data_IF_062245112453
#
_entry.id   IF_062245112453
#
_cell.length_a   1.000
_cell.length_b   1.000
_cell.length_c   1.000
_cell.angle_alpha   90.00
_cell.angle_beta   90.00
_cell.angle_gamma   90.00
#
_symmetry.space_group_name_H-M   'P 1'
#
loop_
_entity.id
_entity.type
_entity.pdbx_description
1 polymer ?
#
# COMPACT_ATOMS: atom_id res chain seq x y z
N UNK A 1 11.34 -39.78 -10.68
CA UNK A 1 9.99 -39.66 -10.94
C UNK A 1 10.19 -38.00 -10.99
N UNK A 2 9.26 -37.54 -12.34
CA UNK A 2 9.20 -35.45 -11.97
C UNK A 2 8.48 -35.33 -11.06
N UNK A 3 8.92 -35.10 -10.11
CA UNK A 3 7.66 -34.03 -9.13
C UNK A 3 7.03 -33.29 -10.14
N UNK A 4 5.97 -33.14 -9.99
CA UNK A 4 4.67 -32.63 -10.50
C UNK A 4 5.00 -30.99 -9.52
N UNK A 5 5.39 -30.22 -10.77
CA UNK A 5 5.49 -28.78 -10.15
C UNK A 5 4.14 -27.96 -9.76
N UNK A 6 4.09 -28.26 -8.12
CA UNK A 6 2.62 -27.50 -7.71
C UNK A 6 2.43 -25.90 -8.19
N UNK A 7 2.42 -25.64 -9.05
CA UNK A 7 1.76 -23.92 -8.86
C UNK A 7 0.55 -23.59 -8.09
N UNK A 8 0.56 -22.45 -7.56
CA UNK A 8 0.13 -22.22 -6.33
C UNK A 8 -0.94 -21.88 -7.39
N UNK A 9 -2.59 -21.17 -7.23
CA UNK A 9 -3.62 -20.26 -7.34
C UNK A 9 -3.11 -19.34 -8.01
N UNK A 10 -3.51 -18.46 -8.87
CA UNK A 10 -2.68 -16.89 -9.04
C UNK A 10 -2.96 -15.89 -7.89
N UNK A 11 -1.90 -15.43 -7.10
CA UNK A 11 -2.85 -14.26 -6.31
C UNK A 11 -3.71 -13.56 -6.59
N UNK A 12 -4.88 -13.35 -6.09
CA UNK A 12 -6.19 -12.58 -5.98
C UNK A 12 -5.78 -11.25 -5.55
N UNK A 13 -6.88 -10.48 -4.99
CA UNK A 13 -6.85 -9.01 -4.57
C UNK A 13 -6.42 -8.58 -3.30
N UNK A 14 -6.00 -8.05 -2.42
CA UNK A 14 -5.87 -7.53 -1.18
C UNK A 14 -7.01 -6.97 -0.97
N UNK A 15 -7.53 -7.03 0.05
CA UNK A 15 -8.54 -6.04 0.71
C UNK A 15 -8.61 -5.99 2.02
N UNK A 16 -9.28 -5.00 3.16
CA UNK A 16 -9.02 -4.83 4.52
C UNK A 16 -9.71 -6.21 5.24
N UNK A 17 -9.12 -6.41 6.30
CA UNK A 17 -10.13 -7.55 6.97
C UNK A 17 -11.97 -7.04 7.34
N UNK A 18 -12.31 -8.40 7.35
CA UNK A 18 -13.49 -8.16 8.42
C UNK A 18 -13.13 -8.79 9.70
N UNK A 19 -14.09 -8.93 10.74
CA UNK A 19 -14.37 -9.93 11.97
C UNK A 19 -14.59 -11.48 11.30
N UNK A 20 -15.40 -11.62 10.39
CA UNK A 20 -15.89 -12.74 10.01
C UNK A 20 -14.58 -13.48 9.40
N UNK A 21 -13.56 -13.05 8.75
CA UNK A 21 -12.26 -13.55 8.23
C UNK A 21 -11.22 -14.54 9.32
N UNK A 22 -11.77 -14.31 10.44
CA UNK A 22 -11.00 -14.42 11.74
C UNK A 22 -10.27 -16.05 11.96
N UNK A 23 -11.81 -17.32 11.77
CA UNK A 23 -11.11 -18.47 11.83
C UNK A 23 -10.30 -18.71 10.41
N UNK A 24 -10.50 -18.25 9.43
CA UNK A 24 -9.81 -18.68 8.18
C UNK A 24 -8.19 -18.27 8.44
N UNK A 25 -8.29 -16.85 8.99
CA UNK A 25 -6.76 -16.22 9.38
C UNK A 25 -5.78 -16.88 10.35
N UNK A 26 -6.96 -17.63 11.19
CA UNK A 26 -5.93 -18.33 12.28
C UNK A 26 -5.64 -20.01 11.84
N UNK A 27 -6.27 -20.07 10.85
CA UNK A 27 -5.69 -21.21 9.81
C UNK A 27 -4.42 -21.40 9.60
N UNK A 28 -4.08 -20.25 9.19
CA UNK A 28 -2.83 -19.69 8.50
C UNK A 28 -2.00 -19.79 9.79
N UNK A 29 -2.03 -19.29 10.79
CA UNK A 29 -0.84 -19.33 12.22
C UNK A 29 -0.49 -20.41 12.26
N UNK A 30 0.81 -20.78 12.38
CA UNK A 30 1.65 -21.97 12.58
C UNK A 30 2.06 -22.17 14.26
N UNK A 31 2.88 -22.77 14.79
CA UNK A 31 3.40 -22.43 16.11
C UNK A 31 4.25 -21.62 16.04
N UNK A 32 5.12 -21.08 15.22
CA UNK A 32 6.27 -19.80 15.05
C UNK A 32 5.51 -18.55 15.63
N UNK A 33 4.82 -18.24 14.11
CA UNK A 33 4.12 -16.97 14.01
C UNK A 33 3.00 -17.31 15.53
N UNK A 34 2.43 -18.26 16.49
CA UNK A 34 1.58 -18.49 17.59
C UNK A 34 2.33 -17.62 18.40
N UNK A 35 3.65 -18.22 18.57
CA UNK A 35 4.28 -18.12 20.15
C UNK A 35 4.74 -16.01 19.64
N UNK A 36 5.26 -16.49 18.31
CA UNK A 36 6.00 -15.12 18.16
C UNK A 36 4.86 -13.33 18.42
N UNK A 37 3.94 -13.65 17.92
CA UNK A 37 2.68 -12.77 17.57
C UNK A 37 1.61 -12.66 19.18
N UNK A 38 2.04 -13.86 19.44
CA UNK A 38 0.74 -13.96 20.86
C UNK A 38 -0.83 -14.47 20.48
N UNK A 39 -0.72 -15.04 19.77
CA UNK A 39 -1.63 -15.42 19.05
C UNK A 39 -2.06 -17.28 19.08
N UNK A 40 -3.20 -16.93 20.32
CA UNK A 40 -3.68 -18.49 20.59
C UNK A 40 -5.04 -19.33 20.39
N UNK A 41 -5.53 -18.05 19.63
CA UNK A 41 -6.84 -18.50 19.84
C UNK A 41 -7.79 -17.44 18.44
N UNK A 42 -8.87 -17.36 18.08
CA UNK A 42 -9.61 -16.78 16.87
C UNK A 42 -9.78 -15.22 17.34
N UNK A 43 -10.28 -15.30 19.20
CA UNK A 43 -10.57 -13.53 19.83
C UNK A 43 -8.86 -13.10 19.52
N UNK A 44 -8.28 -13.77 19.45
CA UNK A 44 -6.87 -12.73 19.16
C UNK A 44 -6.66 -12.50 17.85
N UNK A 45 -7.27 -12.63 17.08
CA UNK A 45 -7.00 -12.40 15.89
C UNK A 45 -8.12 -11.56 15.18
N UNK A 46 -9.87 -11.37 15.91
CA UNK A 46 -10.57 -10.73 16.56
C UNK A 46 -10.18 -9.12 16.55
N UNK A 47 -9.39 -9.54 17.94
CA UNK A 47 -9.06 -8.34 18.90
C UNK A 47 -7.96 -7.48 17.60
N UNK A 48 -7.27 -8.04 17.14
CA UNK A 48 -6.24 -7.55 16.17
C UNK A 48 -7.07 -6.82 15.07
N UNK A 49 -8.09 -7.33 14.54
CA UNK A 49 -8.59 -6.54 13.12
C UNK A 49 -9.33 -5.64 13.60
N UNK A 50 -10.22 -5.48 15.12
CA UNK A 50 -10.71 -4.63 15.26
C UNK A 50 -9.92 -3.15 15.61
N UNK A 51 -8.71 -3.44 16.45
CA UNK A 51 -7.47 -2.65 17.33
C UNK A 51 -6.28 -2.30 16.38
N UNK A 52 -6.04 -3.11 15.16
CA UNK A 52 -4.93 -2.59 14.39
C UNK A 52 -5.42 -1.42 13.66
N UNK A 53 -4.49 -0.37 13.19
CA UNK A 53 -4.52 1.10 12.80
C UNK A 53 -4.92 0.49 11.51
N UNK A 54 -4.18 -0.99 10.93
CA UNK A 54 -4.67 -1.76 9.33
C UNK A 54 -4.54 -2.93 9.46
N UNK A 55 -5.58 -3.90 9.01
CA UNK A 55 -5.64 -5.04 8.97
C UNK A 55 -6.13 -5.61 7.41
N UNK A 56 -5.04 -6.13 6.89
CA UNK A 56 -5.36 -6.50 5.44
C UNK A 56 -4.87 -7.93 5.21
N UNK A 57 -6.50 -9.07 4.44
CA UNK A 57 -5.79 -9.90 3.94
C UNK A 57 -5.55 -10.19 2.29
N UNK A 58 -4.65 -11.08 2.07
CA UNK A 58 -4.70 -11.32 0.45
C UNK A 58 -5.55 -13.04 0.19
N UNK A 59 -6.08 -12.42 -0.83
CA UNK A 59 -7.34 -13.79 -1.15
C UNK A 59 -6.23 -13.97 -2.33
N UNK A 60 -6.34 -15.65 -2.89
CA UNK A 60 -5.67 -16.33 -3.94
C UNK A 60 -7.61 -15.33 -5.46
N UNK A 61 -6.73 -16.16 -6.67
CA UNK A 61 -8.27 -16.33 -7.18
C UNK A 61 -9.31 -17.21 -7.13
N UNK A 62 -9.62 -17.32 -6.11
CA UNK A 62 -10.65 -18.53 -5.39
C UNK A 62 -11.77 -17.40 -4.35
N UNK A 63 -10.83 -16.24 -3.97
CA UNK A 63 -11.52 -15.45 -2.98
C UNK A 63 -11.39 -15.86 -1.60
N UNK A 64 -10.00 -16.91 -1.49
CA UNK A 64 -9.54 -17.62 -0.32
C UNK A 64 -8.64 -16.94 0.07
N UNK A 65 -8.55 -17.06 1.78
CA UNK A 65 -7.61 -15.95 2.44
C UNK A 65 -6.26 -17.14 2.30
N UNK A 66 -5.23 -15.89 1.82
CA UNK A 66 -3.76 -16.82 1.41
C UNK A 66 -2.86 -16.40 2.24
N UNK A 67 -3.27 -14.60 2.83
CA UNK A 67 -2.26 -14.30 3.43
C UNK A 67 -2.83 -13.09 4.59
N UNK A 68 -2.64 -12.86 5.73
CA UNK A 68 -3.36 -11.63 5.91
C UNK A 68 -1.68 -10.66 7.25
N UNK A 69 -1.36 -9.61 7.29
CA UNK A 69 -1.14 -9.05 8.11
C UNK A 69 -1.88 -8.03 8.89
N UNK A 70 -1.13 -7.80 9.87
CA UNK A 70 -1.89 -6.43 11.16
C UNK A 70 -0.70 -5.56 11.63
N UNK A 71 -0.82 -4.11 11.65
CA UNK A 71 0.12 -3.46 12.16
C UNK A 71 -0.63 -2.22 13.33
N UNK A 72 0.20 -1.88 13.85
CA UNK A 72 -0.04 -1.05 14.94
C UNK A 72 0.87 -0.08 14.94
N UNK A 73 0.48 0.95 15.69
CA UNK A 73 1.50 2.33 15.68
C UNK A 73 2.52 2.20 16.90
N UNK A 74 2.34 1.23 17.49
CA UNK A 74 3.26 0.52 18.40
C UNK A 74 4.43 -0.62 18.56
N UNK A 75 5.00 -0.75 18.74
CA UNK A 75 5.70 -2.38 18.67
C UNK A 75 5.03 -2.85 19.84
N UNK A 76 5.06 -4.81 19.22
CA UNK A 76 4.78 -5.48 20.36
C UNK A 76 6.02 -5.94 21.51
N UNK A 77 5.69 -5.16 22.03
CA UNK A 77 6.97 -5.26 23.55
C UNK A 77 5.78 -5.15 24.88
N UNK A 78 5.48 -6.01 25.66
CA UNK A 78 4.30 -5.74 26.42
C UNK A 78 5.33 -4.86 28.04
N UNK A 79 6.42 -5.11 27.57
CA UNK A 79 6.78 -4.25 28.68
C UNK A 79 7.56 -2.66 28.90
N UNK A 80 7.00 -2.35 27.24
CA UNK A 80 7.06 -0.99 26.76
C UNK A 80 5.64 -0.43 27.03
N UNK A 81 5.21 0.88 27.34
CA UNK A 81 4.26 1.70 27.13
C UNK A 81 4.06 1.89 25.82
N UNK A 82 2.60 2.22 25.27
CA UNK A 82 2.49 2.98 23.68
C UNK A 82 2.86 4.31 23.37
N UNK A 83 3.21 5.12 24.22
CA UNK A 83 3.07 6.10 24.13
C UNK A 83 4.61 6.27 24.34
N UNK A 84 6.14 5.36 24.74
CA UNK A 84 6.97 5.76 25.18
C UNK A 84 8.36 4.55 24.30
N UNK A 85 7.39 4.17 23.40
CA UNK A 85 7.77 3.84 22.46
C UNK A 85 9.35 4.20 21.87
N UNK A 86 9.48 5.36 21.09
CA UNK A 86 10.32 5.82 20.23
C UNK A 86 11.48 5.64 21.51
N UNK A 87 11.51 6.39 22.47
CA UNK A 87 12.90 6.42 23.17
C UNK A 87 13.43 5.12 23.53
N UNK A 88 12.56 4.17 23.92
CA UNK A 88 13.05 2.89 23.87
C UNK A 88 13.77 2.33 22.71
N UNK A 89 13.33 2.47 20.95
CA UNK A 89 13.98 2.21 19.89
C UNK A 89 15.30 3.00 20.09
N UNK A 90 15.02 4.06 19.86
CA UNK A 90 16.27 5.16 19.98
C UNK A 90 17.02 4.94 20.82
N UNK A 91 16.77 4.58 22.43
CA UNK A 91 18.08 4.10 23.02
C UNK A 91 18.71 2.71 22.89
N UNK A 92 17.58 1.62 22.28
CA UNK A 92 18.29 0.23 22.54
C UNK A 92 18.51 -0.31 21.38
N UNK A 93 18.29 0.19 19.92
CA UNK A 93 18.12 -0.56 18.72
C UNK A 93 19.10 1.07 18.09
N UNK A 94 19.23 2.50 18.55
CA UNK A 94 19.90 3.32 17.76
C UNK A 94 19.22 3.75 16.49
N UNK A 95 18.02 3.56 16.23
CA UNK A 95 17.16 3.20 15.03
C UNK A 95 16.23 4.84 14.70
N UNK A 96 16.82 5.80 15.08
CA UNK A 96 16.57 7.20 15.44
C UNK A 96 15.43 7.56 14.34
N UNK A 97 15.51 7.15 13.22
CA UNK A 97 14.39 7.71 12.44
C UNK A 97 13.27 6.90 12.44
N UNK A 98 13.23 6.03 13.11
CA UNK A 98 11.45 5.57 13.87
C UNK A 98 10.99 6.84 14.50
N UNK A 99 9.49 6.85 14.15
CA UNK A 99 9.08 7.71 15.28
C UNK A 99 7.37 7.77 14.83
N UNK A 100 6.44 7.94 15.63
CA UNK A 100 4.78 7.83 15.63
C UNK A 100 4.18 8.44 14.44
N UNK A 101 4.78 9.02 13.72
CA UNK A 101 4.76 9.63 12.29
C UNK A 101 4.66 8.74 11.02
N UNK A 102 5.81 7.91 11.33
CA UNK A 102 6.63 7.03 9.94
C UNK A 102 6.49 5.75 10.08
N UNK A 103 6.10 5.02 11.22
CA UNK A 103 6.42 3.96 11.42
C UNK A 103 5.05 3.09 11.24
N UNK A 104 4.78 1.97 11.25
CA UNK A 104 4.13 0.99 11.80
C UNK A 104 4.84 -0.24 12.60
N UNK A 105 3.76 -0.78 13.18
CA UNK A 105 4.59 -2.17 14.10
C UNK A 105 3.58 -3.27 13.19
N UNK A 106 4.04 -4.28 12.89
CA UNK A 106 3.55 -5.69 12.85
C UNK A 106 3.37 -6.80 14.28
N UNK A 107 2.02 -6.61 14.29
CA UNK A 107 1.34 -7.47 15.23
C UNK A 107 1.17 -8.59 15.13
N UNK A 108 0.63 -9.18 13.76
CA UNK A 108 0.60 -10.76 12.93
C UNK A 108 1.23 -10.19 11.78
N UNK A 109 1.48 -11.32 11.09
CA UNK A 109 1.94 -11.18 9.69
C UNK A 109 1.75 -13.27 9.53
N UNK A 110 1.07 -13.67 8.69
CA UNK A 110 0.35 -14.70 8.37
C UNK A 110 0.22 -15.20 6.48
N UNK A 111 1.06 -16.63 6.06
CA UNK A 111 0.48 -16.42 4.71
C UNK A 111 0.45 -17.99 4.65
N UNK A 112 0.44 -18.68 3.63
CA UNK A 112 0.10 -19.90 3.10
C UNK A 112 1.75 -20.00 2.39
N UNK A 113 2.16 -20.79 2.90
CA UNK A 113 3.78 -21.21 2.67
C UNK A 113 4.18 -21.12 0.81
N UNK A 114 2.78 -21.98 0.64
CA UNK A 114 3.32 -22.55 -1.28
C UNK A 114 3.48 -20.45 -1.78
N UNK A 115 3.11 -19.88 -1.71
CA UNK A 115 3.15 -18.18 -2.08
C UNK A 115 4.41 -17.67 -1.91
N UNK A 116 5.26 -18.07 -0.33
CA UNK A 116 6.40 -18.05 0.12
C UNK A 116 6.23 -16.01 -0.19
N UNK A 117 7.62 -15.67 -0.69
CA UNK A 117 8.24 -14.06 -0.47
C UNK A 117 7.05 -13.26 -0.78
N UNK A 118 6.09 -13.22 -2.27
CA UNK A 118 5.13 -12.81 -2.75
C UNK A 118 3.92 -11.62 -2.39
N UNK A 119 3.29 -12.83 -1.25
CA UNK A 119 2.62 -12.47 -0.38
C UNK A 119 3.38 -11.50 0.76
N UNK A 120 4.03 -11.58 1.34
CA UNK A 120 4.83 -10.73 2.13
C UNK A 120 4.97 -9.04 1.66
N UNK A 121 5.63 -9.35 0.19
CA UNK A 121 6.06 -7.96 -0.46
C UNK A 121 4.77 -7.24 -1.02
N UNK A 122 3.62 -8.24 -1.14
CA UNK A 122 2.56 -7.30 -1.21
C UNK A 122 1.68 -6.48 -0.56
N UNK A 123 1.87 -7.52 0.89
CA UNK A 123 1.13 -7.03 1.79
C UNK A 123 2.28 -5.71 2.56
N UNK A 124 3.39 -5.91 2.30
CA UNK A 124 4.01 -4.29 2.81
C UNK A 124 3.76 -3.59 1.89
N UNK A 125 3.75 -3.59 0.54
CA UNK A 125 3.45 -2.47 -0.60
C UNK A 125 2.36 -2.14 -0.30
N UNK A 126 1.22 -2.66 -0.05
CA UNK A 126 -0.26 -2.73 0.09
C UNK A 126 -0.25 -1.03 1.15
N UNK A 127 0.32 -2.17 2.76
CA UNK A 127 0.49 -0.72 3.75
C UNK A 127 1.39 0.35 3.57
N UNK A 128 2.29 0.20 2.70
CA UNK A 128 2.69 2.06 2.31
C UNK A 128 1.78 2.78 1.63
N UNK A 129 1.11 1.98 0.72
CA UNK A 129 -0.14 2.36 -0.25
C UNK A 129 -1.57 3.34 0.18
N UNK A 130 -1.88 2.55 1.34
CA UNK A 130 -2.34 3.39 2.33
C UNK A 130 -2.01 4.45 2.67
N UNK A 131 -0.74 4.20 3.01
CA UNK A 131 -0.48 5.97 3.87
C UNK A 131 1.06 6.67 3.59
N UNK A 132 0.87 7.75 2.64
CA UNK A 132 2.31 8.80 2.06
C UNK A 132 3.13 8.62 3.07
N UNK A 133 2.70 8.71 4.95
CA UNK A 133 3.66 9.36 5.52
C UNK A 133 4.13 8.10 6.09
N UNK A 134 3.73 7.02 6.36
CA UNK A 134 4.63 5.34 6.49
C UNK A 134 5.70 5.45 5.72
N UNK A 135 7.04 5.52 6.29
CA UNK A 135 8.44 5.29 5.34
C UNK A 135 9.07 3.84 6.00
N UNK A 136 8.59 3.44 7.59
CA UNK A 136 8.66 2.29 7.98
C UNK A 136 8.07 1.05 8.44
N UNK A 137 7.94 0.06 7.97
CA UNK A 137 7.37 -1.40 8.53
C UNK A 137 8.22 -1.96 9.32
N UNK A 138 8.52 -1.56 10.68
CA UNK A 138 8.98 -2.65 11.48
C UNK A 138 8.15 -3.99 11.88
N UNK A 139 9.27 -5.10 12.80
CA UNK A 139 8.52 -5.83 13.66
C UNK A 139 9.88 -6.23 14.69
N UNK A 140 9.08 -6.63 15.47
CA UNK A 140 9.98 -7.44 16.84
C UNK A 140 10.67 -8.46 16.52
N UNK A 141 11.94 -9.05 16.80
CA UNK A 141 12.06 -10.27 15.93
C UNK A 141 13.01 -10.60 18.02
N UNK A 142 11.94 -11.91 18.11
CA UNK A 142 12.67 -12.29 19.85
C UNK A 142 13.65 -13.09 19.61
N UNK A 143 14.50 -13.35 20.73
CA UNK A 143 16.12 -14.34 20.76
C UNK A 143 15.67 -15.38 20.12
N UNK A 144 14.46 -16.24 20.62
CA UNK A 144 14.26 -17.58 20.93
C UNK A 144 13.97 -17.75 18.81
N UNK A 145 14.84 -18.56 18.63
CA UNK A 145 14.52 -19.35 17.49
C UNK A 145 13.09 -19.99 16.72
N UNK A 146 12.05 -19.49 16.87
CA UNK A 146 11.27 -19.81 15.98
C UNK A 146 12.11 -19.43 14.58
N UNK A 147 11.69 -20.10 13.74
CA UNK A 147 12.03 -19.93 12.07
C UNK A 147 10.51 -18.89 11.80
N UNK A 148 10.40 -17.88 11.97
CA UNK A 148 9.45 -17.04 11.69
C UNK A 148 9.17 -16.90 9.70
N UNK A 149 10.23 -17.42 9.50
CA UNK A 149 10.41 -17.69 7.85
C UNK A 149 11.21 -19.14 7.54
N UNK A 150 10.54 -19.45 6.94
CA UNK A 150 10.63 -21.28 6.57
C UNK A 150 12.02 -21.76 6.50
N UNK A 151 12.13 -22.97 7.21
CA UNK A 151 13.76 -23.34 7.27
C UNK A 151 14.02 -23.54 5.80
N UNK A 152 14.96 -22.93 5.24
CA UNK A 152 15.64 -22.73 3.41
C UNK A 152 15.17 -22.38 2.39
N UNK A 153 14.33 -20.81 2.94
CA UNK A 153 14.72 -19.60 1.97
C UNK A 153 14.68 -18.59 2.76
N UNK A 154 16.01 -18.01 2.76
CA UNK A 154 16.45 -16.70 3.06
C UNK A 154 16.00 -15.28 1.87
N UNK A 155 14.90 -15.88 1.51
CA UNK A 155 14.41 -14.26 0.65
C UNK A 155 13.52 -13.70 1.08
N UNK A 156 12.66 -14.02 2.36
CA UNK A 156 11.55 -13.55 2.81
C UNK A 156 11.90 -12.72 3.53
N UNK A 157 13.04 -12.47 4.32
CA UNK A 157 13.63 -11.20 5.18
C UNK A 157 14.22 -10.29 4.06
N UNK A 158 14.43 -10.79 2.87
CA UNK A 158 14.90 -9.74 1.71
C UNK A 158 14.61 -8.56 1.87
N UNK A 159 13.53 -7.76 1.98
CA UNK A 159 12.69 -6.67 1.77
C UNK A 159 12.69 -6.13 3.58
N UNK A 160 13.27 -6.51 4.84
CA UNK A 160 14.10 -6.21 6.41
C UNK A 160 15.26 -5.92 6.22
N UNK A 161 15.90 -4.92 6.53
CA UNK A 161 17.32 -4.85 7.00
C UNK A 161 17.16 -5.00 8.95
N UNK A 162 17.79 -5.92 9.31
CA UNK A 162 17.81 -6.18 10.97
C UNK A 162 18.76 -5.67 11.40
N UNK A 163 18.35 -4.71 12.64
CA UNK A 163 19.26 -3.86 13.64
C UNK A 163 18.98 -4.53 14.89
N UNK A 164 19.87 -4.80 15.46
CA UNK A 164 20.26 -5.35 16.96
C UNK A 164 20.01 -4.45 18.09
N UNK A 165 19.53 -4.47 19.00
CA UNK A 165 19.56 -4.42 20.49
C UNK A 165 21.41 -4.30 20.64
N UNK A 166 21.54 -2.46 21.27
CA UNK A 166 22.66 -2.85 22.20
C UNK A 166 22.61 -2.87 23.98
N UNK A 167 23.11 -3.68 24.46
CA UNK A 167 22.97 -3.48 26.10
C UNK A 167 24.65 -3.66 26.68
N UNK A 168 24.99 -3.41 27.56
CA UNK A 168 26.40 -2.66 27.69
C UNK A 168 27.20 -4.29 28.19
N UNK A 169 27.77 -5.19 27.88
CA UNK A 169 28.36 -6.56 28.60
C UNK A 169 27.65 -7.06 28.40
N UNK A 170 26.69 -7.42 27.20
CA UNK A 170 25.46 -8.51 26.50
C UNK A 170 26.22 -8.79 25.08
N UNK A 171 25.91 -10.12 24.47
CA UNK A 171 26.36 -10.24 23.73
C UNK A 171 25.26 -10.01 22.55
N UNK A 172 25.25 -9.38 21.47
CA UNK A 172 24.19 -8.75 20.67
C UNK A 172 23.08 -9.83 19.80
N UNK A 173 23.66 -10.88 19.66
CA UNK A 173 22.98 -12.38 19.46
C UNK A 173 22.00 -12.83 20.14
N UNK A 174 22.42 -12.73 21.21
CA UNK A 174 21.54 -13.15 22.35
C UNK A 174 20.45 -12.16 22.91
N UNK A 175 20.22 -10.97 22.38
CA UNK A 175 19.33 -9.85 22.45
C UNK A 175 18.13 -9.75 21.21
N UNK A 176 16.93 -9.51 21.60
CA UNK A 176 15.87 -9.73 20.64
C UNK A 176 16.63 -8.55 19.46
N UNK A 177 16.04 -8.06 18.86
CA UNK A 177 16.74 -7.54 17.05
C UNK A 177 15.42 -6.90 16.66
N UNK A 178 15.29 -5.74 15.99
CA UNK A 178 14.69 -5.32 15.32
C UNK A 178 14.37 -5.22 13.56
N UNK A 179 13.27 -5.87 12.93
CA UNK A 179 13.17 -6.32 11.68
C UNK A 179 12.56 -4.79 10.59
N UNK A 180 13.21 -3.92 9.52
CA UNK A 180 12.88 -2.52 9.44
C UNK A 180 12.66 -2.92 8.33
N UNK A 181 11.44 -3.42 7.34
CA UNK A 181 11.13 -2.72 6.01
C UNK A 181 11.07 -1.28 5.65
N UNK A 182 11.98 -0.31 4.36
CA UNK A 182 12.02 0.51 4.39
C UNK A 182 10.86 0.78 2.88
N UNK A 183 10.52 2.05 3.04
CA UNK A 183 9.70 1.77 2.19
C UNK A 183 10.34 2.52 0.87
N UNK A 184 11.58 3.18 0.19
CA UNK A 184 12.41 3.24 -0.50
C UNK A 184 12.62 1.79 -1.49
N UNK A 185 13.36 0.58 -0.34
CA UNK A 185 13.20 -0.83 -0.84
C UNK A 185 11.61 -1.98 -1.53
N UNK A 186 10.51 -1.47 -0.79
CA UNK A 186 9.79 -2.39 -1.25
C UNK A 186 8.82 -1.42 -2.00
N UNK A 187 8.56 0.08 -1.79
CA UNK A 187 7.53 0.76 -2.78
C UNK A 187 8.11 1.85 -3.44
N UNK A 188 9.49 1.57 -4.45
CA UNK A 188 10.40 3.01 -5.11
C UNK A 188 9.68 3.94 -5.15
N UNK A 189 10.33 5.46 -4.45
CA UNK A 189 9.57 6.24 -5.51
C UNK A 189 9.87 6.77 -6.96
N UNK A 190 8.61 6.12 -7.70
CA UNK A 190 9.19 6.81 -9.12
C UNK A 190 9.42 7.70 -9.64
N UNK A 191 10.02 8.53 -10.62
CA UNK A 191 10.18 9.84 -11.15
C UNK A 191 9.07 10.14 -12.23
N UNK A 192 8.33 11.11 -11.57
CA UNK A 192 7.16 11.98 -12.80
C UNK A 192 8.55 12.96 -13.70
N UNK A 193 8.37 13.00 -14.50
CA UNK A 193 8.68 13.84 -15.34
C UNK A 193 7.50 14.30 -16.86
N UNK A 194 7.28 15.07 -17.26
CA UNK A 194 6.93 15.27 -18.69
C UNK A 194 7.05 14.45 -19.82
N UNK A 195 6.16 13.91 -20.65
CA UNK A 195 6.90 12.63 -21.72
C UNK A 195 7.38 14.07 -22.84
N UNK A 196 8.37 13.01 -23.44
CA UNK A 196 9.12 13.55 -25.04
C UNK A 196 8.64 12.78 -25.80
N UNK A 197 8.95 13.05 -27.15
CA UNK A 197 8.99 11.77 -28.14
C UNK A 197 9.25 10.68 -28.64
N UNK A 198 10.10 10.67 -27.79
CA UNK A 198 11.07 9.09 -27.59
C UNK A 198 10.20 8.16 -26.85
N UNK A 199 9.39 8.42 -25.67
CA UNK A 199 8.49 7.47 -24.98
C UNK A 199 7.21 6.85 -25.23
N UNK A 200 6.79 7.80 -26.76
CA UNK A 200 5.89 6.94 -27.73
C UNK A 200 5.37 5.46 -27.48
N UNK A 201 6.83 5.17 -27.63
CA UNK A 201 6.61 3.57 -27.55
C UNK A 201 6.63 2.77 -26.35
N UNK A 202 6.62 3.33 -25.33
CA UNK A 202 6.28 3.28 -23.94
C UNK A 202 4.98 3.49 -23.63
N UNK A 203 4.50 4.43 -23.89
CA UNK A 203 2.99 5.12 -24.23
C UNK A 203 1.86 4.28 -24.35
N UNK A 204 2.14 4.50 -25.50
CA UNK A 204 1.28 3.40 -26.24
C UNK A 204 0.78 1.87 -26.20
N UNK A 205 1.73 1.00 -25.72
CA UNK A 205 0.79 -0.33 -24.87
C UNK A 205 0.44 0.00 -23.18
N UNK A 206 0.48 0.73 -22.88
CA UNK A 206 0.08 1.37 -21.06
C UNK A 206 -1.24 1.65 -21.18
N UNK A 207 -1.52 2.82 -22.72
CA UNK A 207 -2.74 3.16 -23.44
C UNK A 207 -3.75 1.93 -23.36
N UNK A 208 -2.87 1.61 -24.99
CA UNK A 208 -3.85 0.42 -24.98
C UNK A 208 -4.19 -0.72 -24.34
N UNK A 209 -3.78 -0.88 -23.67
CA UNK A 209 -3.96 -2.09 -22.00
C UNK A 209 -5.65 -1.84 -21.44
N UNK A 210 -5.33 -0.26 -21.39
CA UNK A 210 -7.15 0.21 -21.02
C UNK A 210 -8.05 0.03 -21.91
N UNK A 211 -7.60 1.12 -23.10
CA UNK A 211 -8.38 1.49 -24.21
C UNK A 211 -7.68 1.51 -25.56
N UNK A 212 -8.30 1.13 -26.34
CA UNK A 212 -7.97 1.48 -27.86
C UNK A 212 -8.15 2.37 -28.58
N UNK A 213 -9.91 3.42 -27.27
CA UNK A 213 -10.16 4.25 -28.39
C UNK A 213 -9.63 5.54 -28.84
N UNK A 214 -8.58 5.64 -28.11
CA UNK A 214 -7.80 6.96 -28.27
C UNK A 214 -6.95 6.72 -29.75
N UNK A 215 -6.65 5.74 -29.95
CA UNK A 215 -5.77 5.35 -31.31
C UNK A 215 -6.83 5.37 -32.48
N UNK A 216 -8.28 4.58 -31.92
CA UNK A 216 -9.34 5.11 -32.90
C UNK A 216 -9.85 6.24 -33.17
N UNK A 217 -9.94 7.24 -32.41
CA UNK A 217 -9.93 8.60 -32.52
C UNK A 217 -9.23 9.52 -33.05
N UNK A 218 -7.81 9.45 -33.02
CA UNK A 218 -6.73 10.12 -33.18
C UNK A 218 -5.84 9.55 -33.83
N UNK A 219 -5.74 8.25 -34.50
CA UNK A 219 -5.15 7.77 -35.47
C UNK A 219 -3.86 6.52 -34.84
N UNK A 220 -3.02 6.19 -35.81
CA UNK A 220 -1.83 5.72 -35.06
C UNK A 220 -0.38 6.75 -34.22
N UNK A 221 -1.03 8.04 -34.57
CA UNK A 221 0.65 9.00 -34.13
C UNK A 221 0.02 9.98 -32.50
N UNK A 222 -1.41 9.35 -32.58
CA UNK A 222 -2.09 10.34 -31.25
C UNK A 222 -0.94 10.81 -29.92
N UNK A 223 0.40 10.09 -29.60
CA UNK A 223 0.95 10.05 -28.57
C UNK A 223 1.91 11.30 -28.70
N UNK A 224 2.51 11.02 -30.12
CA UNK A 224 3.16 12.07 -30.60
C UNK A 224 2.36 13.52 -30.27
N UNK A 225 1.17 13.23 -31.32
CA UNK A 225 0.47 14.85 -31.27
C UNK A 225 0.17 15.32 -29.74
N UNK A 226 -0.59 14.55 -28.77
CA UNK A 226 -0.44 14.93 -27.47
C UNK A 226 0.68 15.17 -26.80
N UNK A 227 2.47 15.31 -27.52
CA UNK A 227 3.42 15.75 -26.62
C UNK A 227 4.00 16.25 -27.11
N UNK A 228 3.86 16.62 -29.12
CA UNK A 228 4.32 17.87 -29.41
C UNK A 228 3.34 18.97 -29.38
N UNK A 229 4.00 19.81 -28.88
CA UNK A 229 3.47 21.44 -28.29
C UNK A 229 2.55 22.03 -28.92
N UNK A 230 1.23 22.34 -29.37
CA UNK A 230 0.37 22.68 -29.89
C UNK A 230 0.01 23.98 -28.50
N UNK A 231 0.86 25.05 -29.48
CA UNK A 231 0.89 26.09 -28.13
C UNK A 231 -0.02 26.77 -27.53
N UNK A 232 -1.41 26.60 -28.05
CA UNK A 232 -2.86 26.37 -27.54
C UNK A 232 -3.20 25.59 -26.56
N UNK A 233 -3.11 24.21 -26.81
CA UNK A 233 -3.11 23.28 -26.08
C UNK A 233 -2.78 22.98 -24.56
N UNK A 234 -3.59 23.56 -23.62
CA UNK A 234 -3.04 23.17 -22.37
C UNK A 234 -3.35 21.82 -22.12
N UNK A 235 -3.12 20.55 -22.47
CA UNK A 235 -2.61 19.30 -22.42
C UNK A 235 -1.30 19.35 -21.80
N UNK A 236 -1.00 18.26 -20.65
CA UNK A 236 0.16 18.22 -20.40
C UNK A 236 0.03 16.15 -19.85
N UNK A 237 1.38 15.85 -20.89
CA UNK A 237 1.30 14.31 -21.09
C UNK A 237 2.69 14.11 -19.99
N UNK A 238 2.34 14.17 -18.72
CA UNK A 238 3.42 12.91 -17.81
C UNK A 238 3.38 11.83 -18.05
N UNK A 239 4.51 11.29 -18.07
CA UNK A 239 5.30 9.66 -17.59
C UNK A 239 5.58 9.48 -16.07
N UNK A 240 5.23 8.52 -15.73
CA UNK A 240 6.06 7.99 -14.28
C UNK A 240 7.06 6.92 -15.22
N UNK A 241 8.21 7.39 -14.29
CA UNK A 241 9.34 6.18 -14.89
C UNK A 241 10.02 5.40 -13.78
N UNK A 242 10.59 4.17 -14.10
CA UNK A 242 11.19 2.93 -13.39
C UNK A 242 12.32 3.21 -14.51
N UNK A 243 13.62 3.08 -14.02
CA UNK A 243 14.91 2.53 -14.98
C UNK A 243 14.73 3.17 -16.44
N UNK A 244 14.75 3.92 -16.25
CA UNK A 244 14.61 4.83 -17.73
C UNK A 244 13.65 4.55 -18.58
N UNK A 245 12.40 3.89 -18.60
CA UNK A 245 11.42 3.23 -19.07
C UNK A 245 10.13 4.14 -18.17
N UNK A 246 9.24 4.45 -19.14
CA UNK A 246 7.94 5.14 -18.83
C UNK A 246 6.68 3.63 -18.38
N UNK A 247 6.54 3.70 -16.82
CA UNK A 247 5.76 2.60 -16.10
C UNK A 247 4.33 2.77 -16.25
N UNK A 248 4.04 4.51 -16.49
CA UNK A 248 2.63 5.03 -16.30
C UNK A 248 2.46 5.92 -16.63
N UNK A 249 1.25 6.56 -17.49
CA UNK A 249 1.36 8.09 -18.16
C UNK A 249 -0.26 8.44 -17.07
N UNK A 250 -0.05 9.43 -17.45
CA UNK A 250 -1.36 10.90 -17.29
C UNK A 250 -1.19 12.07 -17.67
N UNK A 251 -2.49 12.08 -18.28
CA UNK A 251 -2.94 13.11 -19.69
C UNK A 251 -3.47 13.80 -18.57
N UNK A 252 -3.17 15.33 -18.15
CA UNK A 252 -3.58 16.40 -17.66
C UNK A 252 -3.97 17.37 -18.48
N UNK A 253 -5.45 17.98 -18.45
CA UNK A 253 -5.81 19.13 -19.10
C UNK A 253 -6.73 19.69 -17.83
N UNK A 254 -6.26 21.30 -18.48
CA UNK A 254 -7.29 22.57 -17.66
C UNK A 254 -8.06 22.79 -18.32
N UNK A 255 -9.14 22.05 -19.87
CA UNK A 255 -10.17 21.93 -19.88
C UNK A 255 -10.92 20.77 -19.69
N UNK A 256 -11.85 20.75 -19.13
CA UNK A 256 -13.08 19.84 -18.09
C UNK A 256 -14.07 19.76 -19.52
N UNK A 257 -14.54 18.76 -19.79
CA UNK A 257 -15.58 18.56 -20.28
C UNK A 257 -16.52 18.34 -19.29
N UNK A 258 -17.48 19.34 -18.35
CA UNK A 258 -18.54 18.82 -17.78
C UNK A 258 -19.74 18.07 -18.20
N UNK A 259 -20.30 18.24 -19.45
CA UNK A 259 -21.30 17.28 -19.87
C UNK A 259 -20.98 15.98 -20.19
N UNK A 260 -19.97 15.74 -20.70
CA UNK A 260 -19.45 14.37 -20.78
C UNK A 260 -19.17 13.58 -19.32
N UNK A 261 -18.71 14.57 -18.36
CA UNK A 261 -18.90 13.58 -17.09
C UNK A 261 -20.52 13.43 -16.71
N UNK A 262 -21.39 14.88 -16.44
CA UNK A 262 -22.66 14.60 -16.36
C UNK A 262 -23.09 13.26 -16.84
N UNK A 263 -22.92 13.15 -18.08
CA UNK A 263 -23.96 11.91 -19.16
C UNK A 263 -23.00 10.52 -18.63
N UNK A 264 -22.04 10.45 -17.95
CA UNK A 264 -21.05 8.73 -17.35
C UNK A 264 -21.03 9.05 -16.21
N UNK A 265 -21.48 10.02 -15.19
CA UNK A 265 -21.05 9.60 -13.65
C UNK A 265 -22.47 10.25 -12.94
N UNK A 266 -22.43 9.80 -11.43
CA UNK A 266 -23.49 10.65 -10.45
C UNK A 266 -22.28 11.68 -9.71
N UNK A 267 -22.99 12.73 -10.32
CA UNK A 267 -21.82 13.27 -9.67
C UNK A 267 -22.41 14.89 -8.77
N UNK A 268 -23.51 14.59 -8.21
CA UNK A 268 -24.46 15.24 -6.90
C UNK A 268 -23.64 15.28 -5.74
N UNK A 269 -22.90 14.12 -5.18
CA UNK A 269 -21.90 14.61 -4.09
C UNK A 269 -20.71 15.05 -4.23
N UNK A 270 -20.19 15.59 -5.09
CA UNK A 270 -19.21 16.41 -5.48
C UNK A 270 -19.13 17.92 -5.85
N UNK A 271 -20.62 18.63 -5.79
CA UNK A 271 -20.47 19.94 -5.65
C UNK A 271 -19.99 20.62 -6.59
N UNK A 272 -19.32 20.55 -7.49
CA UNK A 272 -18.79 21.30 -8.68
C UNK A 272 -18.38 20.65 -10.11
N UNK A 273 -18.50 19.28 -10.65
CA UNK A 273 -18.30 18.88 -11.47
C UNK A 273 -19.36 18.04 -12.77
N UNK A 274 -20.68 18.40 -12.75
CA UNK A 274 -21.67 18.35 -11.90
C UNK A 274 -22.74 17.78 -12.17
N UNK A 275 -24.24 17.59 -11.72
CA UNK A 275 -24.57 19.20 -11.03
C UNK A 275 -25.82 18.22 -9.86
N UNK A 276 -26.81 19.85 -9.23
CA UNK A 276 -27.74 19.44 -8.82
C UNK A 276 -28.74 20.46 -9.65
N UNK A 277 -30.21 19.63 -10.20
CA UNK A 277 -30.86 20.76 -10.10
C UNK A 277 -32.71 20.24 -9.31
N UNK A 278 -33.34 20.14 -8.39
CA UNK A 278 -34.90 20.69 -9.16
C UNK A 278 -35.53 21.72 -7.84
N UNK A 279 -35.37 22.40 -8.46
CA UNK A 279 -36.05 23.78 -7.54
C UNK A 279 -35.28 24.23 -6.00
N UNK A 280 -34.22 23.37 -5.61
CA UNK A 280 -34.32 23.28 -4.10
C UNK A 280 -33.52 24.64 -3.83
N UNK A 281 -33.54 25.38 -3.85
CA UNK A 281 -32.85 26.76 -3.47
C UNK A 281 -33.58 27.69 -3.00
N UNK A 282 -34.79 27.80 -3.11
CA UNK A 282 -35.98 28.55 -2.33
C UNK A 282 -35.88 28.80 -0.77
N UNK A 283 -34.43 27.56 -0.32
CA UNK A 283 -33.86 28.00 1.16
C UNK A 283 -32.98 28.24 1.03
N UNK A 284 -32.25 29.14 -0.06
CA UNK A 284 -30.82 29.88 0.32
C UNK A 284 -31.70 30.68 1.07
N UNK A 285 -32.73 31.39 0.56
CA UNK A 285 -33.40 32.37 1.47
C UNK A 285 -33.17 32.33 3.21
N UNK A 286 -32.18 33.01 3.64
CA UNK A 286 -31.99 34.26 4.62
C UNK A 286 -31.05 34.69 4.70
N UNK A 287 -30.04 33.55 5.38
CA UNK A 287 -28.99 33.51 5.96
C UNK A 287 -27.84 32.88 6.14
N UNK A 288 -26.66 33.30 5.64
CA UNK A 288 -25.30 33.40 6.73
C UNK A 288 -24.11 34.11 6.07
N UNK A 289 -23.32 35.15 6.92
CA UNK A 289 -22.21 35.87 5.56
C UNK A 289 -21.04 34.50 6.22
N UNK A 290 -20.17 35.11 5.55
CA UNK A 290 -18.32 34.46 6.02
C UNK A 290 -17.85 33.25 5.65
N UNK A 291 -17.19 33.40 4.77
CA UNK A 291 -15.76 32.27 4.73
C UNK A 291 -15.62 31.02 4.97
N UNK A 292 -15.77 30.17 4.08
CA UNK A 292 -15.10 28.60 4.67
C UNK A 292 -14.16 28.88 2.87
N UNK A 293 -12.21 27.93 3.58
CA UNK A 293 -11.81 27.83 2.57
C UNK A 293 -11.72 26.39 2.46
N UNK A 294 -11.62 25.79 1.51
CA UNK A 294 -11.94 24.50 1.18
C UNK A 294 -10.11 24.11 0.82
N UNK A 295 -9.48 23.30 1.23
CA UNK A 295 -8.35 22.03 0.95
C UNK A 295 -8.40 20.79 0.38
N UNK A 296 -7.70 21.34 -1.23
CA UNK A 296 -7.35 19.91 -1.67
C UNK A 296 -7.86 18.90 -1.15
N UNK A 297 -9.03 17.81 -2.12
CA UNK A 297 -9.25 16.45 -1.85
C UNK A 297 -7.90 15.84 -2.60
N UNK A 298 -7.67 14.65 -1.87
CA UNK A 298 -6.57 13.55 -2.55
C UNK A 298 -7.50 12.16 -3.28
N UNK A 299 -6.91 12.41 -4.66
CA UNK A 299 -7.49 11.35 -5.44
C UNK A 299 -7.48 9.84 -5.53
N UNK A 300 -7.70 9.10 -5.34
CA UNK A 300 -7.19 7.70 -5.11
C UNK A 300 -6.67 7.46 -6.55
N UNK A 301 -5.46 6.77 -6.83
CA UNK A 301 -5.29 5.85 -8.14
C UNK A 301 -5.18 4.64 -7.63
N UNK A 302 -6.32 3.98 -7.75
CA UNK A 302 -6.24 2.49 -7.76
C UNK A 302 -5.56 1.76 -8.81
N UNK A 303 -4.17 1.17 -8.58
CA UNK A 303 -3.46 0.35 -9.20
C UNK A 303 -1.92 0.02 -8.09
#
# INVERSE_FOLDING_TARGET
MASRIFRPPPLGRLRLASVDDAPFIFDLVNESMSKHFRIENTYNVIYLIENAVLSICQLDGSDTIVGFIAARDYPLIPSVHPQAWEKYIWTKYKAIELNSRNTLFIHLMCWNCIYARDIVDNMLKSIFMHDAYVQHIAMMKTVVDYPLLVPGQSRSEGSFRRVQAMERGIPGDILPSLSIADRSEVSPRLRIRRAVEEDNDDIVPIIERHSARLRQLYGEFYVSELISRHPESERVLLVCEHKEVAVGVMCLNTQINYEALEESFELSPFAGLRHMDVSHFHKLSKNSDSTARYEIFKCILNG
#
